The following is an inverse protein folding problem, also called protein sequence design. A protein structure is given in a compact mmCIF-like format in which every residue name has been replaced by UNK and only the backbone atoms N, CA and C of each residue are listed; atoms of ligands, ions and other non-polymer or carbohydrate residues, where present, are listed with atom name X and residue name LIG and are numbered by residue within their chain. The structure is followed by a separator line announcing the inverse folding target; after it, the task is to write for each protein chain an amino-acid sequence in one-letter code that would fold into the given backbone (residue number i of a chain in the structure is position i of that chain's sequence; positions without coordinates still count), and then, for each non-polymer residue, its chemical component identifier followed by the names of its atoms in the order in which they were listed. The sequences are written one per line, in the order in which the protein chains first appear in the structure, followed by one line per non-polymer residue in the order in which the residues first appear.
data_IF_667024952276
#
_entry.id   IF_667024952276
#
_cell.length_a   1.000
_cell.length_b   1.000
_cell.length_c   1.000
_cell.angle_alpha   90.00
_cell.angle_beta   90.00
_cell.angle_gamma   90.00
#
_symmetry.space_group_name_H-M   'P 1'
#
loop_
_entity.id
_entity.type
_entity.pdbx_description
1 polymer ?
#
# COMPACT_ATOMS: atom_id res chain seq x y z
N UNK A 1 15.63 16.80 4.73
CA UNK A 1 15.59 15.68 4.90
C UNK A 1 17.31 14.48 4.41
N UNK A 2 16.47 13.09 4.80
CA UNK A 2 17.64 12.52 5.31
C UNK A 2 17.89 11.67 4.33
N UNK A 3 18.74 11.47 3.53
CA UNK A 3 19.49 10.54 2.21
C UNK A 3 19.91 9.25 2.49
N UNK A 4 19.59 7.82 1.87
CA UNK A 4 20.16 6.69 2.33
C UNK A 4 20.82 6.39 0.96
N UNK A 5 21.69 5.42 1.26
CA UNK A 5 22.40 4.69 0.65
C UNK A 5 22.31 3.22 0.67
N UNK A 6 22.21 2.46 -0.91
CA UNK A 6 22.14 1.04 -0.63
C UNK A 6 23.45 0.37 -1.32
N UNK A 7 24.02 -0.86 -0.57
CA UNK A 7 24.98 -1.41 -1.09
C UNK A 7 25.00 -3.07 -0.45
N UNK A 8 26.01 -3.53 -1.37
CA UNK A 8 26.32 -5.00 -1.12
C UNK A 8 27.86 -4.81 0.24
N UNK A 9 27.21 -6.43 1.40
CA UNK A 9 28.33 -5.97 2.27
C UNK A 9 29.64 -6.81 1.03
N UNK A 10 31.12 -5.98 1.41
CA UNK A 10 32.08 -7.06 0.35
C UNK A 10 32.09 -8.08 1.01
N UNK A 11 32.15 -8.97 1.85
CA UNK A 11 32.34 -10.01 2.33
C UNK A 11 31.21 -11.24 2.48
N UNK A 12 30.25 -10.44 2.96
CA UNK A 12 29.35 -11.43 3.28
C UNK A 12 27.39 -11.55 1.73
N UNK A 13 27.91 -10.36 0.83
CA UNK A 13 26.96 -9.93 0.10
C UNK A 13 25.62 -9.35 -0.01
N UNK A 14 25.82 -9.31 1.13
CA UNK A 14 24.29 -9.01 2.05
C UNK A 14 24.02 -7.60 1.70
N UNK A 15 23.07 -7.24 1.15
CA UNK A 15 22.08 -6.14 0.90
C UNK A 15 22.10 -5.42 2.28
N UNK A 16 22.79 -4.03 2.07
CA UNK A 16 22.71 -2.88 3.40
C UNK A 16 21.98 -1.36 3.31
N UNK A 17 21.98 -0.93 4.12
CA UNK A 17 21.87 0.23 3.64
C UNK A 17 22.09 1.13 4.78
N UNK A 18 22.56 3.12 4.89
CA UNK A 18 22.96 3.15 5.77
C UNK A 18 22.48 5.26 5.61
N UNK A 19 22.07 5.66 6.33
CA UNK A 19 22.45 7.42 6.28
C UNK A 19 23.41 7.66 4.92
N UNK A 20 23.33 8.70 4.35
CA UNK A 20 24.43 9.09 3.38
C UNK A 20 25.44 9.62 4.29
N UNK A 21 25.46 10.37 5.09
CA UNK A 21 26.55 11.14 6.22
C UNK A 21 27.71 9.81 6.92
N UNK A 22 27.24 8.04 7.00
CA UNK A 22 27.51 7.38 7.69
C UNK A 22 28.54 6.62 6.81
N UNK A 23 29.87 6.59 7.68
CA UNK A 23 31.24 6.58 6.92
C UNK A 23 31.57 5.48 7.50
N UNK A 24 31.09 4.50 8.08
CA UNK A 24 31.16 3.21 8.54
C UNK A 24 30.10 2.34 9.14
N UNK A 25 29.61 1.74 8.95
CA UNK A 25 28.62 0.31 9.40
C UNK A 25 28.66 -0.74 9.29
N UNK A 26 28.45 -1.61 10.64
CA UNK A 26 28.83 -3.04 11.11
C UNK A 26 27.90 -4.14 9.86
N UNK A 27 28.01 -5.24 9.48
CA UNK A 27 27.38 -5.93 8.89
C UNK A 27 26.50 -6.80 10.05
N UNK A 28 25.44 -6.46 10.15
CA UNK A 28 24.47 -7.45 11.03
C UNK A 28 24.41 -9.12 10.44
N UNK A 29 24.73 -9.31 9.52
CA UNK A 29 24.91 -10.73 9.25
C UNK A 29 26.18 -11.28 9.31
N UNK A 30 27.45 -10.48 8.68
CA UNK A 30 28.65 -11.06 9.09
C UNK A 30 29.38 -10.29 10.16
N UNK A 31 28.92 -9.49 11.07
CA UNK A 31 29.38 -8.94 11.89
C UNK A 31 30.34 -7.85 11.64
N UNK A 32 31.04 -7.71 10.67
CA UNK A 32 32.53 -7.12 9.81
C UNK A 32 32.14 -5.63 9.76
N UNK A 33 32.64 -5.14 9.95
CA UNK A 33 33.12 -3.42 10.28
C UNK A 33 33.30 -3.11 8.49
N UNK A 34 32.56 -1.93 7.66
CA UNK A 34 32.37 -2.13 6.39
C UNK A 34 32.84 -0.12 6.47
N UNK A 35 33.68 -0.16 5.17
CA UNK A 35 33.99 1.47 5.17
C UNK A 35 33.39 2.06 3.72
N UNK A 36 32.68 2.41 4.14
CA UNK A 36 30.87 2.89 2.89
C UNK A 36 31.72 4.05 2.09
N UNK A 37 32.80 5.00 2.21
CA UNK A 37 33.65 5.44 1.27
C UNK A 37 34.30 5.19 0.30
N UNK A 38 34.35 3.45 0.24
CA UNK A 38 35.15 2.69 -0.87
C UNK A 38 34.21 1.66 -1.71
N UNK A 39 32.80 1.88 -1.19
CA UNK A 39 31.49 1.31 -1.45
C UNK A 39 31.18 1.41 -3.30
N UNK A 40 30.93 0.33 -3.82
CA UNK A 40 30.14 0.44 -5.20
C UNK A 40 28.85 0.87 -4.35
N UNK A 41 27.72 1.63 -4.24
CA UNK A 41 26.38 2.17 -4.56
C UNK A 41 25.41 2.18 -5.34
N UNK A 42 24.78 0.92 -5.35
CA UNK A 42 23.92 0.49 -5.87
C UNK A 42 22.46 1.40 -6.30
N UNK A 43 21.92 2.05 -4.98
CA UNK A 43 21.21 3.11 -4.91
C UNK A 43 21.06 3.93 -3.87
N UNK A 44 20.98 5.36 -4.33
CA UNK A 44 20.43 6.54 -3.67
C UNK A 44 19.09 6.88 -3.13
N UNK A 45 18.55 6.59 -2.24
CA UNK A 45 16.95 6.66 -1.76
C UNK A 45 16.89 7.94 -0.80
N UNK A 46 15.77 9.11 -0.91
CA UNK A 46 15.47 10.19 0.19
C UNK A 46 14.78 9.91 0.84
N UNK A 47 14.31 8.67 0.96
CA UNK A 47 13.41 8.05 2.28
C UNK A 47 13.39 6.58 2.94
N UNK A 48 13.86 6.24 4.38
CA UNK A 48 13.97 4.94 4.61
C UNK A 48 13.00 3.74 4.50
N UNK A 49 11.76 4.29 4.12
CA UNK A 49 10.62 3.39 3.53
C UNK A 49 11.10 2.74 2.31
N UNK A 50 11.01 3.67 1.01
CA UNK A 50 12.07 3.36 0.00
C UNK A 50 13.00 2.30 -0.34
N UNK A 51 14.08 2.83 1.37
CA UNK A 51 14.85 1.80 1.05
C UNK A 51 14.92 0.62 1.75
N UNK A 52 13.90 0.07 2.95
CA UNK A 52 13.48 -0.95 2.96
C UNK A 52 12.88 -1.94 2.15
N UNK A 53 12.08 -0.99 1.69
CA UNK A 53 11.38 -1.79 0.33
C UNK A 53 12.34 -2.48 -0.74
N UNK A 54 13.28 -1.46 -0.79
CA UNK A 54 14.05 -1.78 -2.19
C UNK A 54 14.75 -3.36 -1.70
N UNK A 55 15.50 -2.93 -0.54
CA UNK A 55 16.08 -4.39 0.06
C UNK A 55 15.62 -5.51 -0.17
N UNK A 56 14.21 -5.51 0.50
CA UNK A 56 13.22 -6.86 0.08
C UNK A 56 12.83 -6.61 -1.18
N UNK A 57 12.70 -6.39 -1.80
CA UNK A 57 12.83 -7.18 -3.14
C UNK A 57 14.02 -7.51 -3.97
N UNK A 58 15.16 -6.68 -3.61
CA UNK A 58 16.58 -7.62 -3.89
C UNK A 58 16.90 -8.80 -3.54
N UNK A 59 16.30 -9.60 -2.34
CA UNK A 59 16.78 -10.01 -1.75
C UNK A 59 15.95 -11.50 -2.05
N UNK A 60 14.56 -11.48 -2.64
CA UNK A 60 14.33 -12.79 -3.25
C UNK A 60 14.50 -13.40 -4.35
N UNK A 61 14.04 -14.90 -4.48
CA UNK A 61 14.14 -15.50 -5.63
C UNK A 61 13.65 -14.91 -6.87
N UNK A 62 14.27 -14.98 -7.67
CA UNK A 62 13.91 -14.64 -9.12
C UNK A 62 12.65 -14.96 -9.52
N UNK A 63 12.04 -16.01 -9.73
CA UNK A 63 10.97 -16.72 -9.37
C UNK A 63 9.97 -15.97 -8.37
N UNK A 64 10.02 -14.77 -7.37
CA UNK A 64 9.09 -14.79 -6.38
C UNK A 64 9.04 -13.15 -7.07
N UNK A 65 10.59 -12.27 -7.00
CA UNK A 65 10.93 -11.08 -8.05
C UNK A 65 9.87 -10.84 -9.39
N UNK A 66 9.43 -11.74 -10.30
CA UNK A 66 8.42 -12.05 -10.95
C UNK A 66 7.48 -11.61 -10.56
N UNK A 67 6.62 -12.39 -9.69
CA UNK A 67 5.48 -12.16 -8.87
C UNK A 67 5.61 -10.81 -7.85
N UNK A 68 6.43 -10.42 -7.91
CA UNK A 68 6.54 -9.21 -7.13
C UNK A 68 6.59 -7.94 -8.25
N UNK A 69 7.28 -7.74 -9.42
CA UNK A 69 7.16 -7.11 -10.35
C UNK A 69 5.81 -6.87 -10.99
N UNK A 70 4.94 -8.01 -11.08
CA UNK A 70 4.02 -7.58 -11.42
C UNK A 70 3.06 -7.05 -10.68
N UNK A 71 3.25 -7.29 -9.60
CA UNK A 71 2.74 -6.54 -8.18
C UNK A 71 3.15 -5.16 -7.68
N UNK A 72 4.47 -4.57 -8.25
CA UNK A 72 5.49 -3.89 -7.79
C UNK A 72 5.13 -2.80 -9.11
N UNK A 73 4.66 -3.10 -10.12
CA UNK A 73 3.94 -2.02 -11.38
C UNK A 73 2.68 -1.84 -10.44
N UNK A 74 2.04 -2.76 -9.86
CA UNK A 74 0.83 -2.50 -9.12
C UNK A 74 0.77 -1.42 -8.13
N UNK A 75 2.10 -1.56 -7.08
CA UNK A 75 1.93 -0.83 -5.37
C UNK A 75 1.72 0.36 -5.65
N UNK A 76 1.34 1.60 -6.75
CA UNK A 76 0.38 2.39 -6.73
C UNK A 76 -1.22 1.93 -5.93
N UNK A 77 -1.75 1.08 -6.28
CA UNK A 77 -2.95 0.95 -5.68
C UNK A 77 -3.47 -1.01 -5.29
N UNK A 78 -2.68 -1.52 -4.55
CA UNK A 78 -3.53 -2.28 -3.76
C UNK A 78 -4.18 -2.11 -2.96
N UNK A 79 -4.80 -1.46 -3.04
CA UNK A 79 -6.16 -0.97 -2.13
C UNK A 79 -6.74 -2.42 -1.51
N UNK A 80 -6.69 -2.82 -0.69
CA UNK A 80 -7.51 -4.01 -0.04
C UNK A 80 -9.03 -3.77 -0.39
N UNK A 81 -9.52 -4.97 -0.27
CA UNK A 81 -11.16 -4.81 -0.81
C UNK A 81 -11.90 -3.98 -0.20
N UNK A 82 -11.63 -3.77 1.36
CA UNK A 82 -12.54 -2.51 2.33
C UNK A 82 -12.26 -1.26 1.43
N UNK A 83 -11.20 -1.39 1.18
CA UNK A 83 -10.21 0.56 0.46
C UNK A 83 -10.75 0.61 -0.81
N UNK A 84 -11.24 -0.43 -1.64
CA UNK A 84 -11.62 -0.40 -2.94
C UNK A 84 -13.05 0.23 -2.57
N UNK A 85 -13.96 -0.19 -1.47
CA UNK A 85 -15.23 -0.43 -1.14
C UNK A 85 -15.37 1.08 -0.90
N UNK A 86 -14.95 1.71 -0.31
CA UNK A 86 -14.46 2.82 0.82
C UNK A 86 -14.68 3.87 -0.24
N UNK A 87 -13.68 3.47 -1.20
CA UNK A 87 -13.31 4.76 -2.74
C UNK A 87 -14.70 4.31 -3.48
N UNK A 88 -15.37 3.62 -3.52
CA UNK A 88 -16.44 3.53 -4.24
C UNK A 88 -17.66 4.11 -3.55
N UNK A 89 -17.41 4.26 -2.56
CA UNK A 89 -18.30 5.24 -1.40
C UNK A 89 -18.14 6.79 -1.82
N UNK A 90 -16.91 7.10 -2.20
CA UNK A 90 -16.21 8.43 -2.24
C UNK A 90 -16.64 9.05 -3.88
N UNK A 91 -16.83 8.11 -4.36
CA UNK A 91 -16.53 8.47 -5.80
C UNK A 91 -18.27 8.38 -5.93
N UNK A 92 -19.20 7.93 -5.35
CA UNK A 92 -20.55 7.88 -5.70
C UNK A 92 -20.68 8.92 -5.28
N UNK A 93 -20.21 9.63 -3.94
CA UNK A 93 -20.60 10.43 -2.99
C UNK A 93 -20.20 11.76 -3.40
N UNK A 94 -18.98 12.19 -4.15
CA UNK A 94 -18.86 12.62 -5.54
C UNK A 94 -19.69 13.67 -6.20
N UNK A 95 -20.36 12.68 -6.83
CA UNK A 95 -21.29 12.50 -8.33
C UNK A 95 -22.48 13.41 -7.85
N UNK A 96 -23.00 12.88 -6.89
CA UNK A 96 -24.06 12.51 -5.78
C UNK A 96 -24.25 14.03 -5.66
N UNK A 97 -25.06 14.91 -5.46
CA UNK A 97 -25.24 16.47 -5.69
C UNK A 97 -25.94 16.57 -4.09
N UNK A 98 -26.96 15.80 -3.70
CA UNK A 98 -26.87 15.72 -2.43
C UNK A 98 -26.21 14.49 -1.50
N UNK A 99 -25.53 14.01 -1.72
CA UNK A 99 -24.67 12.85 -1.05
C UNK A 99 -25.92 11.64 -0.33
N UNK A 100 -27.16 11.59 -0.97
CA UNK A 100 -28.15 10.69 -1.12
C UNK A 100 -27.95 9.99 -2.04
N UNK A 101 -27.86 8.29 -2.11
CA UNK A 101 -27.81 7.41 -3.06
C UNK A 101 -28.68 6.15 -2.52
N UNK A 102 -29.14 6.21 -4.46
CA UNK A 102 -30.24 4.70 -3.93
C UNK A 102 -29.79 3.97 -3.83
N UNK A 103 -30.11 2.78 -2.81
CA UNK A 103 -29.51 1.28 -2.41
C UNK A 103 -29.48 0.36 -3.48
N UNK A 104 -30.50 0.48 -4.61
CA UNK A 104 -30.48 -0.45 -5.95
C UNK A 104 -29.35 0.02 -7.03
N UNK A 105 -28.97 1.48 -6.41
CA UNK A 105 -27.70 2.21 -7.47
C UNK A 105 -26.45 1.87 -7.08
N UNK A 106 -26.34 1.78 -5.74
CA UNK A 106 -25.34 1.57 -5.06
C UNK A 106 -24.68 -0.28 -5.56
N UNK A 107 -25.60 -0.86 -5.18
CA UNK A 107 -25.21 -2.74 -5.56
C UNK A 107 -25.08 -2.48 -6.62
N UNK A 108 -25.55 -1.94 -7.64
CA UNK A 108 -25.21 -2.15 -9.43
C UNK A 108 -24.06 -1.81 -9.32
N UNK A 109 -23.79 -0.15 -8.68
CA UNK A 109 -22.08 -0.01 -8.93
C UNK A 109 -21.34 -0.82 -8.33
N UNK A 110 -21.95 -1.56 -7.48
CA UNK A 110 -20.90 -2.39 -6.70
C UNK A 110 -20.42 -3.58 -7.35
N UNK A 111 -21.37 -4.11 -7.83
CA UNK A 111 -21.66 -5.33 -8.63
C UNK A 111 -20.84 -5.33 -9.92
N UNK A 112 -20.72 -4.01 -10.57
CA UNK A 112 -19.46 -3.85 -11.78
C UNK A 112 -18.29 -3.32 -10.81
N UNK A 113 -17.93 -2.99 -10.01
CA UNK A 113 -16.86 -2.81 -9.64
C UNK A 113 -16.41 -4.66 -8.92
N UNK A 114 -16.82 -5.39 -8.75
CA UNK A 114 -16.77 -6.57 -8.57
C UNK A 114 -17.30 -7.10 -6.93
N UNK A 115 -17.88 -6.83 -6.29
CA UNK A 115 -18.29 -6.92 -5.35
C UNK A 115 -19.53 -7.72 -5.46
N UNK A 116 -19.64 -8.62 -4.42
CA UNK A 116 -20.89 -9.67 -4.28
C UNK A 116 -21.52 -9.08 -3.56
N UNK A 117 -23.28 -9.02 -3.96
CA UNK A 117 -24.63 -8.31 -3.17
C UNK A 117 -24.15 -9.16 -2.01
N UNK A 118 -24.13 -9.85 -1.46
CA UNK A 118 -24.04 -10.64 -0.23
C UNK A 118 -23.31 -10.00 0.75
N UNK A 119 -21.86 -9.56 0.01
CA UNK A 119 -20.87 -8.78 0.80
C UNK A 119 -20.77 -7.28 0.80
N UNK A 120 -21.49 -6.89 -0.44
CA UNK A 120 -21.79 -5.12 0.21
C UNK A 120 -23.00 -5.15 1.27
N UNK A 121 -23.93 -5.66 1.07
CA UNK A 121 -24.97 -5.88 2.19
C UNK A 121 -24.16 -5.96 3.78
N UNK A 122 -23.45 -7.05 4.13
CA UNK A 122 -22.55 -7.04 5.04
C UNK A 122 -21.92 -6.13 5.38
N UNK A 123 -21.68 -5.49 4.25
CA UNK A 123 -20.49 -3.97 4.44
C UNK A 123 -21.59 -2.55 5.32
N UNK A 124 -22.30 -2.79 4.00
CA UNK A 124 -23.99 -1.48 5.09
C UNK A 124 -24.08 -1.65 6.30
N UNK A 125 -24.46 -3.32 6.52
CA UNK A 125 -25.02 -3.26 8.20
C UNK A 125 -23.66 -2.67 9.34
N UNK A 126 -22.84 -3.33 8.41
CA UNK A 126 -21.09 -3.02 9.64
C UNK A 126 -21.20 -1.14 9.48
N UNK A 127 -21.34 -0.51 8.36
CA UNK A 127 -21.71 0.68 8.37
C UNK A 127 -22.54 1.46 9.17
N UNK A 128 -23.54 1.01 8.87
CA UNK A 128 -24.56 1.23 9.83
C UNK A 128 -24.81 1.44 10.88
N UNK A 129 -24.12 0.23 11.69
CA UNK A 129 -23.53 -0.01 13.27
C UNK A 129 -22.81 0.98 13.85
N UNK A 130 -21.70 1.33 12.93
CA UNK A 130 -20.90 2.09 13.45
C UNK A 130 -21.58 3.67 13.11
N UNK A 131 -22.37 4.18 12.46
CA UNK A 131 -23.17 5.73 12.48
C UNK A 131 -22.40 6.00 11.26
N UNK A 132 -21.79 5.33 10.96
CA UNK A 132 -21.12 5.43 8.89
C UNK A 132 -22.35 6.05 8.00
N UNK A 133 -23.47 5.31 8.35
CA UNK A 133 -24.12 5.11 7.07
C UNK A 133 -25.36 5.39 7.87
N UNK A 134 -26.54 6.29 7.28
CA UNK A 134 -27.76 6.63 7.59
C UNK A 134 -28.71 6.51 6.49
N UNK A 135 -30.31 6.12 6.90
CA UNK A 135 -31.49 5.91 5.96
C UNK A 135 -32.17 6.89 5.97
N UNK A 136 -32.14 8.23 5.28
CA UNK A 136 -32.95 9.17 5.61
C UNK A 136 -34.38 8.44 4.92
N UNK A 137 -34.75 7.95 4.32
CA UNK A 137 -36.07 6.88 3.89
C UNK A 137 -36.02 5.91 3.47
N UNK A 138 -36.73 5.39 3.20
CA UNK A 138 -36.67 3.53 3.29
C UNK A 138 -36.13 3.39 1.93
N UNK A 139 -35.34 2.76 1.34
CA UNK A 139 -33.92 2.78 -0.18
C UNK A 139 -33.02 3.82 -0.36
N UNK A 140 -32.91 4.53 0.74
CA UNK A 140 -31.91 5.86 0.34
C UNK A 140 -30.97 5.31 1.28
N UNK A 141 -29.18 5.80 0.78
CA UNK A 141 -28.26 5.37 1.44
C UNK A 141 -27.64 7.25 1.55
N UNK A 142 -27.42 7.29 3.25
CA UNK A 142 -26.66 8.41 3.14
C UNK A 142 -25.21 7.90 3.84
N UNK A 143 -24.14 8.05 3.46
CA UNK A 143 -22.60 8.13 4.17
C UNK A 143 -22.06 9.27 4.99
N UNK A 144 -21.89 9.23 5.99
CA UNK A 144 -21.31 10.02 7.06
C UNK A 144 -19.45 9.76 6.93
N UNK A 145 -18.94 9.73 6.14
CA UNK A 145 -17.63 9.09 5.85
C UNK A 145 -16.89 10.71 5.36
#
# INVERSE_FOLDING_TARGET
MTTYKIFHCPRCETLLYCPYIQKTKKCPKCQKKIVIRRMKILKVTNSLKDTIFLIQNLKLPPEIRQKITDSTKNSFILKGKKEKFLDLIRKIQRNSLNQIILENDFIKEAEQAGFSEEWVSIQLAELEKNGLLVHPTKGQLQFII
#
